data_IF_479599585048
#
_entry.id   IF_479599585048
#
_cell.length_a   1.000
_cell.length_b   1.000
_cell.length_c   1.000
_cell.angle_alpha   90.00
_cell.angle_beta   90.00
_cell.angle_gamma   90.00
#
_symmetry.space_group_name_H-M   'P 1'
#
loop_
_entity.id
_entity.type
_entity.pdbx_description
1 polymer ?
#
# COMPACT_ATOMS: atom_id res chain seq x y z
N UNK A 1 -18.98 -47.73 -2.50
CA UNK A 1 -18.28 -47.07 -1.49
C UNK A 1 -17.21 -45.93 -2.05
N UNK A 2 -18.32 -44.94 -2.03
CA UNK A 2 -17.81 -43.25 -2.51
C UNK A 2 -16.78 -42.93 -1.67
N UNK A 3 -16.02 -42.70 -2.72
CA UNK A 3 -14.45 -41.37 -2.08
C UNK A 3 -14.92 -39.98 -2.10
N UNK A 4 -14.91 -39.77 -1.25
CA UNK A 4 -15.46 -38.35 -0.86
C UNK A 4 -14.14 -37.23 -0.99
N UNK A 5 -13.85 -36.15 -1.95
CA UNK A 5 -12.88 -35.77 -2.16
C UNK A 5 -12.65 -34.72 -0.75
N UNK A 6 -11.75 -34.60 -0.03
CA UNK A 6 -11.10 -33.89 1.01
C UNK A 6 -11.45 -32.06 0.26
N UNK A 7 -12.26 -31.36 0.88
CA UNK A 7 -12.05 -30.23 0.65
C UNK A 7 -11.20 -29.62 1.38
N UNK A 8 -9.71 -29.08 0.12
CA UNK A 8 -8.90 -28.14 1.07
C UNK A 8 -9.15 -26.69 1.37
N UNK A 9 -8.69 -26.55 2.46
CA UNK A 9 -9.05 -25.23 2.91
C UNK A 9 -8.42 -23.95 2.10
N UNK A 10 -8.94 -24.21 1.22
CA UNK A 10 -8.81 -22.65 0.43
C UNK A 10 -9.37 -21.69 0.78
N UNK A 11 -9.01 -20.37 0.78
CA UNK A 11 -9.88 -19.40 0.73
C UNK A 11 -11.12 -19.31 -0.51
N UNK A 12 -12.36 -19.59 -0.28
CA UNK A 12 -13.21 -19.95 -0.87
C UNK A 12 -13.52 -17.73 -1.03
N UNK A 13 -12.97 -16.84 -1.94
CA UNK A 13 -13.35 -16.06 -2.25
C UNK A 13 -14.72 -16.13 -2.91
N UNK A 14 -16.15 -16.43 -2.98
CA UNK A 14 -17.41 -16.17 -3.00
C UNK A 14 -17.19 -15.20 -4.39
N UNK A 15 -17.33 -15.70 -5.43
CA UNK A 15 -17.33 -15.10 -6.91
C UNK A 15 -17.47 -13.55 -6.91
N UNK A 16 -16.63 -12.93 -6.15
CA UNK A 16 -16.67 -11.54 -5.83
C UNK A 16 -17.13 -10.40 -7.43
N UNK A 17 -16.70 -11.04 -8.62
CA UNK A 17 -16.92 -10.03 -10.20
C UNK A 17 -18.11 -10.52 -10.73
N UNK A 18 -19.59 -11.73 -10.00
CA UNK A 18 -20.43 -11.78 -11.12
C UNK A 18 -21.21 -10.45 -10.25
N UNK A 19 -20.59 -9.83 -9.25
CA UNK A 19 -21.52 -9.08 -9.22
C UNK A 19 -20.87 -7.28 -8.82
N UNK A 20 -19.68 -7.31 -9.00
CA UNK A 20 -18.14 -6.21 -8.68
C UNK A 20 -18.09 -5.84 -9.97
N UNK A 21 -17.91 -4.56 -10.32
CA UNK A 21 -17.00 -3.80 -11.25
C UNK A 21 -15.38 -3.88 -10.42
N UNK A 22 -15.44 -3.90 -9.22
CA UNK A 22 -13.61 -3.14 -8.77
C UNK A 22 -13.71 -4.20 -7.31
N UNK A 23 -12.58 -5.20 -7.27
CA UNK A 23 -12.58 -5.95 -5.86
C UNK A 23 -11.26 -5.84 -5.69
N UNK A 24 -11.59 -4.78 -4.10
CA UNK A 24 -10.28 -4.77 -3.33
C UNK A 24 -10.37 -5.96 -2.01
N UNK A 25 -9.39 -6.38 -1.61
CA UNK A 25 -9.01 -7.08 -0.82
C UNK A 25 -8.11 -6.71 0.48
N UNK A 26 -8.47 -6.27 1.57
CA UNK A 26 -7.61 -6.07 2.52
C UNK A 26 -7.24 -7.25 3.26
N UNK A 27 -5.90 -7.14 3.81
CA UNK A 27 -5.30 -8.33 4.49
C UNK A 27 -3.89 -7.67 5.37
N UNK A 28 -4.96 -8.48 6.40
CA UNK A 28 -4.00 -8.04 7.94
C UNK A 28 -2.99 -9.44 8.07
N UNK A 29 -1.58 -9.53 8.00
CA UNK A 29 -1.03 -9.79 7.45
C UNK A 29 1.18 -9.38 7.57
N UNK A 30 1.82 -9.87 8.07
CA UNK A 30 3.48 -9.32 7.81
C UNK A 30 4.13 -9.51 9.42
N UNK A 31 5.10 -9.49 9.70
CA UNK A 31 5.70 -9.02 10.87
C UNK A 31 6.11 -7.70 11.04
N UNK A 32 5.40 -7.14 12.87
CA UNK A 32 5.88 -6.00 13.08
C UNK A 32 6.99 -5.31 13.10
N UNK A 33 6.75 -3.99 12.36
CA UNK A 33 8.15 -2.83 12.60
C UNK A 33 8.81 -3.78 11.24
N UNK A 34 8.85 -4.85 10.53
CA UNK A 34 9.67 -4.83 9.53
C UNK A 34 9.08 -4.24 7.98
N UNK A 35 10.14 -3.76 7.60
CA UNK A 35 9.85 -2.92 5.92
C UNK A 35 9.57 -3.89 4.79
N UNK A 36 10.42 -5.21 5.19
CA UNK A 36 10.11 -6.08 4.16
C UNK A 36 8.58 -7.07 4.08
N UNK A 37 8.22 -6.97 2.70
CA UNK A 37 7.00 -8.18 3.09
C UNK A 37 7.63 -9.46 3.54
N UNK A 38 6.71 -10.30 4.47
CA UNK A 38 7.09 -11.80 4.54
C UNK A 38 6.38 -12.37 3.53
N UNK A 39 7.35 -13.77 3.36
CA UNK A 39 6.80 -14.51 2.99
C UNK A 39 5.35 -14.90 2.86
N UNK A 40 4.78 -14.55 3.48
CA UNK A 40 3.13 -15.36 3.74
C UNK A 40 2.32 -14.05 2.93
N UNK A 41 2.66 -12.65 3.16
CA UNK A 41 2.72 -11.77 2.31
C UNK A 41 2.25 -11.89 0.57
N UNK A 42 3.58 -12.01 0.80
CA UNK A 42 4.20 -12.17 -1.17
C UNK A 42 3.05 -13.57 -1.69
N UNK A 43 3.02 -14.67 -0.81
CA UNK A 43 2.64 -15.89 -1.26
C UNK A 43 0.75 -15.38 -1.29
N UNK A 44 0.14 -14.40 -0.39
CA UNK A 44 -1.21 -14.00 -0.65
C UNK A 44 -0.97 -13.20 -1.83
N UNK A 45 -0.51 -12.21 -1.86
CA UNK A 45 -0.55 -11.31 -2.78
C UNK A 45 -0.48 -12.18 -4.45
N UNK A 46 0.77 -13.15 -4.47
CA UNK A 46 0.63 -13.98 -5.91
C UNK A 46 -0.60 -14.58 -5.72
N UNK A 47 -1.57 -15.43 -5.21
CA UNK A 47 -2.52 -15.88 -5.19
C UNK A 47 -3.55 -14.72 -5.23
N UNK A 48 -3.84 -13.74 -4.78
CA UNK A 48 -4.79 -12.67 -5.30
C UNK A 48 -4.82 -12.44 -6.62
N UNK A 49 -3.52 -12.10 -7.14
CA UNK A 49 -3.36 -11.75 -8.54
C UNK A 49 -3.46 -13.81 -9.24
N UNK A 50 -2.87 -14.43 -8.82
CA UNK A 50 -3.70 -15.33 -10.19
C UNK A 50 -4.69 -16.13 -10.00
N UNK A 51 -5.26 -15.48 -9.54
CA UNK A 51 -7.50 -15.45 -9.01
C UNK A 51 -7.81 -14.80 -10.43
N UNK A 52 -7.26 -13.95 -10.88
CA UNK A 52 -8.14 -13.26 -11.82
C UNK A 52 -9.42 -12.36 -11.20
N UNK A 53 -9.27 -12.08 -9.51
CA UNK A 53 -10.86 -12.03 -9.07
C UNK A 53 -10.66 -10.48 -8.41
N UNK A 54 -9.03 -10.26 -8.33
CA UNK A 54 -9.20 -9.33 -7.78
C UNK A 54 -8.17 -8.23 -8.16
N UNK A 55 -8.52 -6.70 -8.00
CA UNK A 55 -7.47 -5.40 -8.78
C UNK A 55 -6.76 -5.08 -7.61
N UNK A 56 -6.91 -4.44 -6.61
CA UNK A 56 -6.23 -4.77 -5.28
C UNK A 56 -6.06 -5.05 -4.25
N UNK A 57 -4.77 -5.00 -3.86
CA UNK A 57 -4.67 -5.34 -2.24
C UNK A 57 -4.18 -4.74 -1.77
N UNK A 58 -4.75 -4.36 -0.21
CA UNK A 58 -4.02 -3.33 0.53
C UNK A 58 -3.78 -3.81 1.85
N UNK A 59 -3.07 -4.03 2.30
CA UNK A 59 -2.04 -4.49 3.68
C UNK A 59 -2.18 -3.41 4.98
N UNK A 60 -2.35 -4.60 5.98
CA UNK A 60 -2.29 -3.91 7.05
C UNK A 60 -1.27 -4.20 8.19
N UNK A 61 -1.18 -4.01 9.61
CA UNK A 61 -0.59 -5.05 10.64
C UNK A 61 0.51 -4.67 10.74
N UNK A 62 1.86 -4.14 10.12
CA UNK A 62 3.18 -4.22 10.28
C UNK A 62 3.55 -3.31 11.18
N UNK A 63 2.83 -1.74 11.00
CA UNK A 63 3.03 -0.24 11.81
C UNK A 63 3.89 0.46 11.04
N UNK A 64 4.56 -0.25 10.19
CA UNK A 64 5.59 0.46 9.08
C UNK A 64 5.11 0.35 7.17
N UNK A 65 6.16 1.61 7.15
CA UNK A 65 5.40 1.21 5.31
C UNK A 65 5.80 0.27 4.69
N UNK A 66 5.58 -0.65 3.78
CA UNK A 66 6.12 -1.68 2.98
C UNK A 66 5.73 -1.17 1.95
N UNK A 67 6.53 -2.07 0.73
CA UNK A 67 6.76 -1.34 -0.65
C UNK A 67 5.07 -1.61 -0.99
N UNK A 68 4.91 -1.74 -2.46
CA UNK A 68 3.73 -1.37 -3.09
C UNK A 68 4.30 -1.95 -4.66
N UNK A 69 3.46 -3.00 -4.98
CA UNK A 69 4.07 -3.92 -6.33
C UNK A 69 2.99 -4.15 -7.23
N UNK A 70 2.97 -4.31 -8.38
CA UNK A 70 2.44 -4.80 -9.36
C UNK A 70 2.26 -5.96 -9.98
N UNK A 71 1.83 -7.07 -9.62
CA UNK A 71 1.48 -8.21 -9.61
C UNK A 71 0.72 -8.97 -10.70
N UNK A 72 0.91 -9.16 -12.54
CA UNK A 72 -0.51 -8.94 -13.25
C UNK A 72 -0.67 -7.64 -13.73
N UNK A 73 -1.83 -7.43 -13.12
CA UNK A 73 -2.67 -6.56 -13.34
C UNK A 73 -3.21 -5.84 -11.94
N UNK A 74 -3.12 -6.70 -10.97
CA UNK A 74 -3.00 -6.60 -9.50
C UNK A 74 -1.90 -5.69 -8.90
N UNK A 75 -2.43 -4.26 -8.01
CA UNK A 75 -1.80 -3.63 -7.53
C UNK A 75 -1.25 -4.42 -6.20
N UNK A 76 -0.85 -4.40 -5.20
CA UNK A 76 -0.63 -5.01 -3.99
C UNK A 76 0.50 -3.69 -3.07
N UNK A 77 -0.32 -3.08 -2.22
CA UNK A 77 0.37 -2.34 -0.95
C UNK A 77 0.45 -2.96 -0.03
N UNK A 78 1.52 -3.51 0.54
CA UNK A 78 2.10 -4.46 1.40
C UNK A 78 1.45 -3.68 2.84
N UNK A 79 2.05 -2.96 3.12
CA UNK A 79 1.57 -1.85 4.27
C UNK A 79 1.98 -0.83 4.46
N UNK A 80 1.00 0.23 4.91
CA UNK A 80 0.23 1.43 5.13
C UNK A 80 1.27 2.30 5.99
N UNK A 81 1.93 1.67 7.61
CA UNK A 81 2.41 2.29 8.45
C UNK A 81 1.30 2.58 9.39
N UNK A 82 1.85 3.80 10.25
CA UNK A 82 0.86 4.53 10.90
C UNK A 82 0.10 6.16 10.24
N UNK A 83 -1.01 6.07 9.90
CA UNK A 83 -1.35 7.40 9.84
C UNK A 83 -1.61 8.10 10.88
N UNK A 84 -2.26 7.60 11.83
CA UNK A 84 -2.61 7.97 13.33
C UNK A 84 -2.43 6.69 14.58
N UNK A 85 -1.80 7.18 15.00
CA UNK A 85 -0.90 5.80 16.17
C UNK A 85 -0.44 6.79 17.32
N UNK A 86 -0.58 5.95 18.92
CA UNK A 86 0.13 6.42 19.76
C UNK A 86 1.01 5.35 20.30
N UNK A 87 1.39 4.74 19.44
CA UNK A 87 2.81 4.63 19.46
C UNK A 87 3.87 4.97 19.41
N UNK A 88 4.78 5.26 20.36
CA UNK A 88 5.96 5.54 21.05
C UNK A 88 7.56 5.27 20.67
N UNK A 89 8.33 6.15 20.21
CA UNK A 89 9.25 5.88 19.40
C UNK A 89 10.71 5.15 20.04
N UNK A 90 10.14 3.26 19.82
CA UNK A 90 11.12 2.46 20.54
C UNK A 90 12.01 2.29 18.64
N UNK A 91 10.66 2.73 17.90
CA UNK A 91 11.41 2.50 16.78
C UNK A 91 10.87 3.82 15.29
N UNK A 92 11.76 4.53 15.22
CA UNK A 92 11.75 6.00 14.81
C UNK A 92 10.51 5.72 12.87
N UNK A 93 10.27 4.35 12.46
CA UNK A 93 9.46 4.20 11.48
C UNK A 93 8.57 4.39 11.35
N UNK A 94 7.97 3.89 12.85
CA UNK A 94 6.43 3.57 13.49
C UNK A 94 5.67 4.73 12.85
N UNK A 95 6.44 6.18 12.78
CA UNK A 95 5.54 7.38 12.77
C UNK A 95 5.15 8.08 11.39
N UNK A 96 5.87 6.92 10.37
CA UNK A 96 5.53 7.22 8.86
C UNK A 96 4.77 6.35 8.76
N UNK A 97 3.85 6.52 7.54
CA UNK A 97 2.88 6.43 7.08
C UNK A 97 2.22 7.18 5.66
N UNK A 98 1.43 6.33 4.87
CA UNK A 98 1.08 6.76 3.44
C UNK A 98 -0.14 6.32 3.54
N UNK A 99 -0.61 7.47 2.47
CA UNK A 99 -2.00 7.60 1.68
C UNK A 99 -1.43 7.17 0.58
N UNK A 100 -2.49 6.01 -0.07
CA UNK A 100 -2.79 5.92 -1.70
C UNK A 100 -3.61 6.05 -2.58
N UNK A 101 -3.76 6.83 -3.65
CA UNK A 101 -4.82 7.18 -4.55
C UNK A 101 -5.13 6.22 -5.65
N UNK A 102 -5.98 5.06 -5.93
CA UNK A 102 -5.32 4.27 -7.42
C UNK A 102 -6.91 4.49 -7.79
N UNK A 103 -6.84 4.72 -9.14
CA UNK A 103 -7.59 5.51 -10.24
C UNK A 103 -8.12 4.20 -11.39
N UNK A 104 -9.67 3.55 -11.38
CA UNK A 104 -9.70 3.17 -11.84
C UNK A 104 -11.07 3.14 -13.11
N UNK A 105 -9.94 3.34 -14.25
CA UNK A 105 -11.30 3.45 -15.01
C UNK A 105 -11.66 2.18 -15.95
N UNK A 106 -12.51 2.52 -16.49
CA UNK A 106 -13.62 1.38 -17.77
C UNK A 106 -13.02 1.50 -18.71
N UNK A 107 -12.52 0.60 -19.14
CA UNK A 107 -12.47 -0.13 -20.67
C UNK A 107 -13.02 -0.43 -21.42
N UNK A 108 -12.63 -0.63 -22.50
CA UNK A 108 -13.56 -0.73 -24.21
C UNK A 108 -14.03 -2.17 -24.00
N UNK A 109 -13.65 -3.22 -23.17
CA UNK A 109 -14.41 -4.81 -23.03
C UNK A 109 -15.25 -4.58 -21.54
N UNK A 110 -15.37 -3.64 -21.48
CA UNK A 110 -16.31 -3.31 -20.07
C UNK A 110 -15.60 -3.67 -18.34
N UNK A 111 -14.12 -4.21 -18.74
CA UNK A 111 -13.71 -4.52 -17.59
C UNK A 111 -13.28 -2.82 -16.89
N UNK A 112 -12.25 -2.82 -15.70
CA UNK A 112 -11.36 -2.39 -15.10
C UNK A 112 -10.35 -2.36 -14.68
N UNK A 113 -9.42 -1.05 -15.07
CA UNK A 113 -8.05 -1.25 -14.87
C UNK A 113 -7.70 0.25 -13.91
N UNK A 114 -6.36 0.00 -13.06
CA UNK A 114 -5.77 1.21 -12.59
C UNK A 114 -5.26 2.03 -13.91
N UNK A 115 -5.42 2.94 -13.73
CA UNK A 115 -4.61 3.56 -14.89
C UNK A 115 -4.08 4.77 -13.84
N UNK A 116 -4.02 5.15 -12.83
CA UNK A 116 -3.46 6.19 -12.22
C UNK A 116 -2.78 5.54 -10.85
N UNK A 117 -2.26 5.59 -10.06
CA UNK A 117 -1.59 4.54 -8.91
C UNK A 117 -0.63 5.74 -8.26
N UNK A 118 -0.82 6.43 -6.78
CA UNK A 118 -0.05 7.33 -6.36
C UNK A 118 0.08 6.79 -4.71
N UNK A 119 0.84 7.58 -4.35
CA UNK A 119 1.79 7.41 -2.55
C UNK A 119 1.63 8.40 -1.91
N UNK A 120 0.78 8.87 -1.07
CA UNK A 120 1.53 10.56 -0.48
C UNK A 120 2.06 10.12 1.02
N UNK A 121 3.31 10.02 0.99
CA UNK A 121 3.72 10.14 2.80
C UNK A 121 3.17 10.70 3.61
N UNK A 122 3.25 10.21 4.46
CA UNK A 122 2.79 10.85 5.79
C UNK A 122 3.64 10.57 6.72
N UNK A 123 3.46 11.47 8.06
CA UNK A 123 3.86 11.43 9.35
C UNK A 123 3.02 11.87 10.48
N UNK A 124 3.32 10.98 11.40
CA UNK A 124 2.48 11.40 12.38
C UNK A 124 3.06 11.86 13.50
N UNK A 125 2.97 13.44 13.64
CA UNK A 125 3.46 14.11 14.11
C UNK A 125 2.74 13.92 15.82
N UNK A 126 3.17 14.29 17.03
CA UNK A 126 3.10 14.02 18.73
C UNK A 126 2.68 15.55 18.76
N UNK A 127 2.09 15.92 19.85
CA UNK A 127 1.57 16.78 20.52
C UNK A 127 1.12 18.06 19.58
N UNK A 128 0.02 18.18 19.00
CA UNK A 128 -0.71 17.81 19.27
C UNK A 128 -0.58 16.46 18.19
N UNK A 129 -1.27 15.11 18.60
CA UNK A 129 -1.18 14.10 17.71
C UNK A 129 -1.91 14.81 16.27
N UNK A 130 -0.96 14.41 14.96
CA UNK A 130 -1.46 14.56 13.97
C UNK A 130 -1.75 14.26 12.60
N UNK A 131 -1.54 14.53 11.89
CA UNK A 131 -1.24 13.71 10.23
C UNK A 131 -0.76 14.93 9.53
N UNK A 132 0.63 14.47 9.46
CA UNK A 132 0.93 15.72 8.49
C UNK A 132 1.43 14.84 7.09
N UNK A 133 0.62 15.84 5.96
CA UNK A 133 1.12 15.21 4.53
C UNK A 133 2.48 15.95 4.27
N UNK A 134 3.61 15.01 3.75
CA UNK A 134 4.90 15.28 3.86
C UNK A 134 5.07 16.10 2.40
N UNK A 135 4.08 15.31 1.45
CA UNK A 135 4.16 15.94 -0.09
C UNK A 135 3.83 17.74 0.06
N UNK A 136 2.85 17.77 1.06
CA UNK A 136 2.33 19.56 1.44
C UNK A 136 3.32 20.21 2.19
N UNK A 137 3.50 19.74 2.96
CA UNK A 137 4.20 20.31 4.03
C UNK A 137 5.60 20.39 3.95
N UNK A 138 6.48 19.62 3.36
CA UNK A 138 8.09 20.04 2.90
C UNK A 138 8.16 21.30 2.44
N UNK A 139 7.57 21.68 0.98
CA UNK A 139 7.71 23.01 0.23
C UNK A 139 7.55 24.40 1.51
N UNK A 140 6.57 24.13 2.20
CA UNK A 140 6.31 25.25 3.07
C UNK A 140 7.26 25.47 4.27
N UNK A 141 8.36 24.69 4.29
CA UNK A 141 8.69 24.46 5.70
C UNK A 141 10.48 24.77 4.51
N UNK A 142 10.50 25.25 4.05
CA UNK A 142 11.88 25.70 2.83
C UNK A 142 12.52 24.43 2.92
N UNK A 143 11.92 22.64 3.33
CA UNK A 143 13.15 21.68 3.63
C UNK A 143 13.59 21.83 5.06
N UNK A 144 13.52 22.92 5.73
CA UNK A 144 14.24 23.09 6.96
C UNK A 144 13.80 22.19 8.11
N UNK A 145 13.03 21.06 7.95
CA UNK A 145 13.00 20.03 9.18
C UNK A 145 13.43 18.44 8.22
N UNK A 146 14.83 18.11 8.62
CA UNK A 146 15.27 16.95 8.56
C UNK A 146 14.85 16.12 8.78
N UNK A 147 13.93 15.43 9.85
CA UNK A 147 13.10 14.34 10.17
C UNK A 147 11.87 13.92 9.44
N UNK A 148 11.35 15.30 8.71
CA UNK A 148 9.89 15.16 7.59
C UNK A 148 10.57 14.81 6.38
N UNK A 149 12.10 15.44 5.82
CA UNK A 149 12.71 14.96 4.74
C UNK A 149 13.26 13.84 4.75
N UNK A 150 13.79 12.86 5.80
CA UNK A 150 14.07 11.39 6.45
C UNK A 150 12.52 10.92 5.82
N UNK A 151 11.78 11.25 6.60
CA UNK A 151 10.64 10.61 6.22
C UNK A 151 9.99 10.31 5.18
N UNK A 152 10.08 11.65 4.22
CA UNK A 152 9.48 11.88 2.89
C UNK A 152 10.39 10.57 2.32
N UNK A 153 11.85 10.60 1.91
CA UNK A 153 12.68 9.89 1.47
C UNK A 153 12.73 8.54 1.82
N UNK A 154 13.13 8.03 3.12
CA UNK A 154 12.64 6.73 3.67
C UNK A 154 11.39 6.04 2.65
N UNK A 155 10.32 6.86 3.20
CA UNK A 155 8.81 6.60 2.64
C UNK A 155 8.96 6.05 1.07
N UNK A 156 9.25 6.79 0.35
CA UNK A 156 9.27 7.00 -1.11
C UNK A 156 10.03 5.49 -1.47
N UNK A 157 11.03 5.58 -0.58
CA UNK A 157 12.49 4.39 -0.86
C UNK A 157 11.61 3.13 -0.98
N UNK A 158 11.36 2.88 0.40
CA UNK A 158 10.09 1.53 0.43
C UNK A 158 9.05 1.38 -0.32
N UNK A 159 8.08 2.14 -0.44
CA UNK A 159 7.41 2.15 -1.34
C UNK A 159 7.60 1.71 -3.04
N UNK A 160 8.76 2.19 -3.30
CA UNK A 160 9.62 1.49 -4.95
C UNK A 160 10.50 0.80 -4.76
N UNK A 161 10.72 -0.30 -3.67
CA UNK A 161 11.55 -0.88 -3.64
C UNK A 161 11.62 -2.20 -4.43
N UNK A 162 10.30 -2.74 -4.61
CA UNK A 162 9.75 -3.51 -5.16
C UNK A 162 9.44 -3.17 -6.70
N UNK A 163 9.73 -2.23 -7.41
CA UNK A 163 9.46 -2.13 -8.97
C UNK A 163 8.89 -0.88 -9.16
N UNK A 164 7.55 -0.68 -8.30
CA UNK A 164 6.26 -0.44 -8.76
C UNK A 164 6.71 1.15 -9.38
N UNK A 165 7.63 1.77 -9.18
CA UNK A 165 8.00 2.97 -10.15
C UNK A 165 8.17 2.57 -11.82
N UNK A 166 8.47 1.48 -12.02
CA UNK A 166 8.74 1.32 -13.49
C UNK A 166 6.93 1.07 -13.61
N UNK A 167 6.30 0.26 -13.29
CA UNK A 167 4.77 0.28 -13.09
C UNK A 167 3.71 1.18 -13.17
N UNK A 168 4.43 2.10 -12.79
CA UNK A 168 3.62 3.64 -13.31
C UNK A 168 3.17 4.07 -11.76
N UNK A 169 3.32 3.50 -10.40
CA UNK A 169 3.59 4.12 -9.64
C UNK A 169 4.02 5.83 -9.14
N UNK A 170 3.34 6.73 -8.74
CA UNK A 170 4.02 7.73 -8.17
C UNK A 170 4.03 8.23 -7.30
N UNK A 171 5.11 8.69 -6.46
CA UNK A 171 5.52 9.57 -5.16
C UNK A 171 5.39 10.73 -5.69
N UNK A 172 4.75 11.41 -5.42
CA UNK A 172 4.58 13.19 -5.51
C UNK A 172 6.04 13.72 -5.27
N UNK A 173 6.62 14.80 -5.77
CA UNK A 173 7.94 15.43 -5.64
C UNK A 173 7.31 16.51 -4.28
N UNK A 174 8.03 16.62 -3.23
CA UNK A 174 7.11 17.57 -2.62
C UNK A 174 7.94 19.13 -3.35
N UNK A 175 9.00 19.39 -4.34
CA UNK A 175 8.99 20.75 -5.06
C UNK A 175 8.24 21.00 -6.40
N UNK A 176 7.57 19.95 -6.69
CA UNK A 176 6.66 19.66 -8.14
C UNK A 176 5.17 20.11 -7.66
N UNK A 177 4.73 20.50 -6.31
CA UNK A 177 3.50 21.09 -6.27
C UNK A 177 3.50 22.75 -5.64
N UNK A 178 4.30 22.86 -5.97
CA UNK A 178 4.24 24.58 -6.37
C UNK A 178 4.30 25.31 -7.14
N UNK A 179 3.79 24.82 -8.19
CA UNK A 179 3.09 25.49 -9.43
C UNK A 179 1.81 25.06 -9.66
#
# INVERSE_FOLDING_TARGET
MGIVPRRGSGLTCARPRLTAQVVIVSIYAGDENVAQPSVQQRRVAQRLADSGEVDLGIGNHVHVVQPVEKIGNVWVAYGYGNLISGQYPTWHRNREGVTTAFTFSRQTDGSYAVTDARGYPTFNAADPTRVVDLVATLPATGGDHPRLVDAYRATKQTLLSMGAGRDGFVVPDPGALTH
#
